data_IF_018303709654
#
_entry.id   IF_018303709654
#
_cell.length_a   1.000
_cell.length_b   1.000
_cell.length_c   1.000
_cell.angle_alpha   90.00
_cell.angle_beta   90.00
_cell.angle_gamma   90.00
#
_symmetry.space_group_name_H-M   'P 1'
#
loop_
_entity.id
_entity.type
_entity.pdbx_description
1 polymer ?
#
# COMPACT_ATOMS: atom_id res chain seq x y z
N UNK A 1 60.67 -5.50 -26.34
CA UNK A 1 60.34 -4.28 -25.73
C UNK A 1 59.36 -3.32 -26.41
N UNK A 2 58.60 -3.37 -27.52
CA UNK A 2 57.92 -3.12 -28.50
C UNK A 2 55.95 -2.82 -28.00
N UNK A 3 55.78 -3.39 -26.77
CA UNK A 3 54.19 -3.51 -27.16
C UNK A 3 53.49 -2.05 -25.67
N UNK A 4 54.69 -1.82 -24.78
CA UNK A 4 54.21 -1.07 -23.56
C UNK A 4 54.19 0.06 -24.03
N UNK A 5 54.94 1.15 -25.21
CA UNK A 5 54.87 2.38 -25.33
C UNK A 5 53.53 2.94 -26.34
N UNK A 6 53.24 1.65 -26.93
CA UNK A 6 51.92 1.79 -28.15
C UNK A 6 50.49 2.28 -26.71
N UNK A 7 50.04 1.28 -25.70
CA UNK A 7 49.51 1.04 -25.28
C UNK A 7 49.28 2.34 -24.22
N UNK A 8 50.54 3.64 -23.42
CA UNK A 8 51.13 4.43 -23.00
C UNK A 8 50.17 5.82 -23.88
N UNK A 9 50.89 5.45 -25.35
CA UNK A 9 50.64 6.96 -26.15
C UNK A 9 49.11 6.36 -26.57
N UNK A 10 48.60 5.88 -26.78
CA UNK A 10 46.79 5.60 -26.72
C UNK A 10 46.23 6.36 -25.47
N UNK A 11 46.81 6.14 -24.72
CA UNK A 11 46.36 6.35 -23.37
C UNK A 11 45.88 8.01 -23.11
N UNK A 12 47.17 8.79 -23.37
CA UNK A 12 47.76 9.79 -23.12
C UNK A 12 46.49 10.57 -23.90
N UNK A 13 46.59 10.33 -25.58
CA UNK A 13 45.61 10.69 -26.66
C UNK A 13 44.03 11.08 -26.03
N UNK A 14 43.78 9.68 -25.38
CA UNK A 14 42.54 9.92 -24.80
C UNK A 14 42.13 10.75 -23.95
N UNK A 15 43.43 10.74 -22.71
CA UNK A 15 42.48 12.20 -21.62
C UNK A 15 43.44 13.22 -22.12
N UNK A 16 43.77 13.41 -23.47
CA UNK A 16 43.89 14.70 -24.01
C UNK A 16 42.49 15.30 -24.80
N UNK A 17 41.79 14.44 -25.18
CA UNK A 17 40.60 14.69 -25.78
C UNK A 17 39.37 14.84 -24.85
N UNK A 18 39.45 13.90 -23.77
CA UNK A 18 38.45 14.10 -22.62
C UNK A 18 38.84 15.46 -21.90
N UNK A 19 40.27 16.06 -21.41
CA UNK A 19 40.07 17.51 -21.29
C UNK A 19 39.65 18.55 -22.08
N UNK A 20 39.81 17.85 -23.40
CA UNK A 20 39.54 19.02 -24.66
C UNK A 20 37.90 19.33 -24.40
N UNK A 21 37.37 18.10 -24.29
CA UNK A 21 35.89 17.59 -24.77
C UNK A 21 35.04 18.85 -23.33
N UNK A 22 36.08 18.53 -22.38
CA UNK A 22 35.02 18.56 -20.77
C UNK A 22 35.59 19.94 -20.74
N UNK A 23 36.13 21.07 -21.60
CA UNK A 23 36.96 22.48 -21.74
C UNK A 23 35.45 23.28 -22.77
N UNK A 24 35.60 22.14 -24.11
CA UNK A 24 34.62 22.95 -25.00
C UNK A 24 33.14 23.06 -24.59
N UNK A 25 32.56 22.31 -23.68
CA UNK A 25 31.48 21.85 -23.02
C UNK A 25 31.33 23.08 -22.21
N UNK A 26 32.19 23.23 -21.16
CA UNK A 26 32.34 24.26 -20.14
C UNK A 26 32.17 25.99 -20.64
N UNK A 27 32.87 25.80 -22.05
CA UNK A 27 32.95 27.35 -22.26
C UNK A 27 31.56 27.74 -23.74
N UNK A 28 31.35 26.38 -23.66
CA UNK A 28 29.42 26.67 -24.74
C UNK A 28 28.23 26.77 -23.67
N UNK A 29 28.26 26.21 -22.23
CA UNK A 29 27.10 26.55 -21.50
C UNK A 29 27.68 27.37 -20.93
N UNK A 30 28.48 28.09 -20.50
CA UNK A 30 28.66 29.31 -20.11
C UNK A 30 28.29 30.82 -21.05
N UNK A 31 28.94 30.44 -22.37
CA UNK A 31 28.05 31.73 -23.24
C UNK A 31 26.75 32.14 -23.33
N UNK A 32 26.04 30.11 -23.15
CA UNK A 32 24.70 30.64 -23.75
C UNK A 32 24.16 30.95 -22.46
N UNK A 33 24.27 30.67 -21.14
CA UNK A 33 24.03 31.19 -19.86
C UNK A 33 24.47 32.54 -19.70
N UNK A 34 25.34 33.82 -19.88
CA UNK A 34 25.50 34.62 -19.94
C UNK A 34 24.56 35.51 -20.78
N UNK A 35 24.53 35.16 -22.31
CA UNK A 35 23.54 35.55 -23.33
C UNK A 35 22.39 35.99 -22.97
N UNK A 36 21.90 35.16 -21.83
CA UNK A 36 20.58 35.27 -21.96
C UNK A 36 20.39 36.25 -20.63
N UNK A 37 20.61 36.03 -19.51
CA UNK A 37 20.95 36.77 -18.77
C UNK A 37 21.13 38.48 -18.91
N UNK A 38 22.02 38.62 -19.99
CA UNK A 38 21.68 39.67 -20.55
C UNK A 38 20.71 40.70 -20.60
N UNK A 39 19.31 39.50 -21.70
CA UNK A 39 18.21 39.70 -22.24
C UNK A 39 17.60 39.81 -21.44
N UNK A 40 17.02 39.47 -20.26
CA UNK A 40 16.29 39.21 -18.88
C UNK A 40 16.62 40.90 -18.34
N UNK A 41 17.84 41.19 -18.75
CA UNK A 41 17.47 42.58 -17.74
C UNK A 41 16.97 44.19 -18.24
N UNK A 42 17.08 44.09 -19.44
CA UNK A 42 16.32 45.25 -20.54
C UNK A 42 15.03 45.65 -20.09
N UNK A 43 14.34 44.57 -19.41
CA UNK A 43 13.11 45.09 -19.59
C UNK A 43 12.14 44.76 -18.43
N UNK A 44 12.36 46.40 -17.64
CA UNK A 44 11.32 46.58 -16.53
C UNK A 44 11.33 48.26 -16.26
N UNK A 45 10.52 49.26 -16.95
CA UNK A 45 9.96 50.20 -16.50
C UNK A 45 8.32 50.05 -16.11
N UNK A 46 8.13 49.33 -14.81
CA UNK A 46 6.78 49.74 -14.49
C UNK A 46 6.32 51.06 -13.66
N UNK A 47 5.47 52.07 -14.46
CA UNK A 47 4.82 53.43 -13.16
C UNK A 47 3.36 52.34 -12.97
N UNK A 48 3.31 53.17 -11.82
CA UNK A 48 1.69 53.60 -11.39
C UNK A 48 1.95 54.14 -10.48
N UNK A 49 0.34 54.94 -10.02
CA UNK A 49 -1.10 54.78 -10.41
C UNK A 49 -1.84 55.63 -10.23
N UNK A 50 -3.03 55.79 -11.02
CA UNK A 50 -3.70 56.78 -10.90
C UNK A 50 -5.42 55.64 -10.50
N UNK A 51 -6.44 56.39 -9.30
CA UNK A 51 -7.56 55.87 -9.33
C UNK A 51 -8.52 56.41 -10.65
N UNK A 52 -9.15 55.63 -11.32
CA UNK A 52 -10.64 56.24 -10.76
C UNK A 52 -12.00 55.38 -10.37
N UNK A 53 -12.63 55.27 -9.77
CA UNK A 53 -14.28 54.21 -9.82
C UNK A 53 -15.07 54.31 -10.87
N UNK A 54 -15.64 53.11 -11.18
CA UNK A 54 -17.14 53.19 -11.37
C UNK A 54 -18.03 52.29 -11.07
N UNK A 55 -19.29 52.73 -11.15
CA UNK A 55 -20.35 51.94 -10.05
C UNK A 55 -21.07 50.63 -11.16
N UNK A 56 -21.41 49.56 -10.29
CA UNK A 56 -23.02 49.04 -11.09
C UNK A 56 -22.86 48.29 -11.78
N UNK A 57 -23.63 47.18 -11.71
CA UNK A 57 -24.47 46.43 -12.46
C UNK A 57 -25.11 45.12 -11.28
N UNK A 58 -26.10 45.36 -10.73
CA UNK A 58 -26.97 44.29 -10.08
C UNK A 58 -27.50 43.31 -11.15
N UNK A 59 -27.39 41.57 -11.11
CA UNK A 59 -27.67 40.69 -11.80
C UNK A 59 -28.58 40.46 -10.93
N UNK A 60 -30.20 40.71 -10.74
CA UNK A 60 -31.48 39.83 -10.22
C UNK A 60 -31.67 38.54 -11.40
N UNK A 61 -31.54 37.27 -10.39
CA UNK A 61 -32.57 36.76 -12.34
C UNK A 61 -33.79 36.46 -10.65
N UNK A 62 -35.38 35.92 -10.91
CA UNK A 62 -36.21 35.85 -9.95
C UNK A 62 -36.48 34.64 -9.91
N UNK A 63 -37.04 34.26 -8.82
CA UNK A 63 -38.25 32.85 -8.29
C UNK A 63 -39.41 33.02 -9.23
N UNK A 64 -39.87 32.43 -9.64
CA UNK A 64 -41.30 31.64 -9.68
C UNK A 64 -41.72 30.60 -8.77
N UNK A 65 -43.21 30.54 -8.10
CA UNK A 65 -43.78 30.05 -7.20
C UNK A 65 -44.43 28.44 -8.19
N UNK A 66 -44.61 28.10 -7.28
CA UNK A 66 -45.66 26.60 -7.34
C UNK A 66 -45.17 25.16 -6.64
N UNK A 67 -45.36 24.52 -5.82
CA UNK A 67 -45.14 22.88 -5.99
C UNK A 67 -46.39 22.09 -6.23
N UNK A 68 -46.69 20.97 -6.17
CA UNK A 68 -46.43 19.82 -5.14
C UNK A 68 -45.89 18.47 -5.07
N UNK A 69 -45.22 18.54 -3.44
CA UNK A 69 -44.84 17.33 -3.17
C UNK A 69 -45.34 16.18 -3.39
N UNK A 70 -44.85 14.99 -3.77
CA UNK A 70 -45.31 14.03 -3.38
C UNK A 70 -45.37 13.27 -2.17
N UNK A 71 -46.14 12.32 -2.01
CA UNK A 71 -46.54 11.69 -0.23
C UNK A 71 -45.27 11.52 0.63
N UNK A 72 -45.36 11.78 1.88
CA UNK A 72 -44.52 10.63 2.79
C UNK A 72 -45.19 9.51 3.40
N UNK A 73 -45.14 8.38 2.75
CA UNK A 73 -44.64 7.27 3.34
C UNK A 73 -44.51 5.86 2.52
N UNK A 74 -43.03 5.64 2.67
CA UNK A 74 -42.09 4.01 2.73
C UNK A 74 -41.56 4.35 3.06
N UNK A 75 -41.78 2.79 3.90
CA UNK A 75 -41.12 2.48 5.15
C UNK A 75 -39.79 2.69 4.99
N UNK A 76 -39.70 2.80 6.53
CA UNK A 76 -37.57 3.01 6.82
C UNK A 76 -37.87 3.22 8.80
N UNK A 77 -38.00 1.51 9.23
CA UNK A 77 -37.27 1.29 10.59
C UNK A 77 -36.38 0.43 11.12
N UNK A 78 -36.02 -0.44 9.70
CA UNK A 78 -34.58 -1.54 9.78
C UNK A 78 -33.33 -1.02 9.78
N UNK A 79 -33.43 -0.50 8.37
CA UNK A 79 -31.74 0.18 7.70
C UNK A 79 -31.27 1.18 8.55
N UNK A 80 -31.97 1.38 9.51
CA UNK A 80 -31.17 2.66 10.29
C UNK A 80 -30.79 1.37 11.61
N UNK A 81 -31.58 0.77 12.00
CA UNK A 81 -31.02 -0.35 13.16
C UNK A 81 -30.07 -1.14 13.02
N UNK A 82 -29.69 -1.66 11.71
CA UNK A 82 -28.76 -2.43 11.34
C UNK A 82 -27.24 -1.71 11.23
N UNK A 83 -28.06 -0.13 10.53
CA UNK A 83 -26.42 0.37 10.70
C UNK A 83 -25.98 1.17 11.84
N UNK A 84 -26.68 1.34 12.47
CA UNK A 84 -26.67 1.45 14.60
C UNK A 84 -25.70 0.28 14.95
N UNK A 85 -26.34 -0.80 15.02
CA UNK A 85 -25.74 -1.91 15.27
C UNK A 85 -24.00 -2.23 14.94
N UNK A 86 -24.27 -2.61 13.20
CA UNK A 86 -22.79 -2.33 12.71
C UNK A 86 -21.40 -1.42 13.47
N UNK A 87 -22.03 0.19 13.04
CA UNK A 87 -21.26 0.66 13.73
C UNK A 87 -21.21 0.90 15.63
N UNK A 88 -22.13 0.17 15.97
CA UNK A 88 -21.82 -0.54 17.47
C UNK A 88 -20.80 -1.55 17.94
N UNK A 89 -20.76 -2.76 16.72
CA UNK A 89 -19.80 -3.39 16.30
C UNK A 89 -18.65 -3.22 15.77
N UNK A 90 -18.33 -2.30 15.34
CA UNK A 90 -17.18 -1.70 15.22
C UNK A 90 -15.99 -0.90 16.06
N UNK A 91 -17.15 -0.58 17.58
CA UNK A 91 -16.48 -0.17 18.48
C UNK A 91 -16.13 -0.94 19.70
N UNK A 92 -16.44 -2.99 19.50
CA UNK A 92 -16.57 -3.28 20.43
C UNK A 92 -14.76 -3.51 20.40
N UNK A 93 -14.14 -3.78 21.98
CA UNK A 93 -13.07 -4.78 21.86
C UNK A 93 -12.97 -6.41 21.17
N UNK A 94 -11.48 -6.38 20.79
CA UNK A 94 -11.58 -7.71 20.18
C UNK A 94 -10.82 -8.66 21.71
N UNK A 95 -11.60 -8.86 22.18
CA UNK A 95 -11.01 -9.61 23.60
C UNK A 95 -10.25 -10.90 22.69
N UNK A 96 -9.48 -10.81 22.58
CA UNK A 96 -7.86 -12.06 21.30
C UNK A 96 -6.94 -12.12 21.79
N UNK A 97 -6.04 -13.19 22.41
CA UNK A 97 -4.59 -13.25 22.71
C UNK A 97 -4.03 -13.50 21.06
N UNK A 98 -3.33 -12.24 20.81
CA UNK A 98 -2.69 -12.60 19.68
C UNK A 98 -1.25 -12.15 19.46
N UNK A 99 -0.45 -13.70 19.07
CA UNK A 99 0.47 -14.14 18.66
C UNK A 99 1.34 -13.50 17.47
N UNK A 100 2.31 -12.84 17.30
CA UNK A 100 3.15 -12.94 15.98
C UNK A 100 4.33 -13.37 16.13
N UNK A 101 4.58 -14.84 15.08
CA UNK A 101 5.77 -15.73 15.31
C UNK A 101 6.53 -14.86 14.14
N UNK A 102 7.41 -14.11 14.34
CA UNK A 102 8.50 -13.33 13.51
C UNK A 102 7.90 -11.64 14.06
N UNK A 103 8.82 -10.73 14.53
CA UNK A 103 9.05 -10.02 14.72
C UNK A 103 9.49 -8.82 13.57
N UNK A 104 9.08 -8.81 12.32
CA UNK A 104 9.05 -8.16 10.89
C UNK A 104 8.38 -6.94 10.99
N UNK A 105 8.82 -6.35 10.02
CA UNK A 105 8.64 -4.80 9.21
C UNK A 105 6.90 -4.92 9.62
N UNK A 106 5.91 -5.99 9.05
CA UNK A 106 4.41 -6.35 8.62
C UNK A 106 4.04 -7.14 9.76
N UNK A 107 4.50 -7.49 11.04
CA UNK A 107 3.84 -7.55 12.51
C UNK A 107 4.07 -6.65 13.08
N UNK A 108 5.00 -5.55 13.19
CA UNK A 108 4.81 -4.42 13.74
C UNK A 108 3.77 -3.43 13.07
N UNK A 109 3.74 -3.48 11.61
CA UNK A 109 2.64 -2.43 10.84
C UNK A 109 1.11 -3.12 11.20
N UNK A 110 0.49 -4.44 11.17
CA UNK A 110 -0.53 -4.91 11.77
C UNK A 110 -0.76 -4.77 13.25
N UNK A 111 0.09 -5.13 14.35
CA UNK A 111 -0.05 -4.57 15.30
C UNK A 111 -0.37 -3.82 15.88
N UNK A 112 0.68 -2.29 14.78
CA UNK A 112 0.48 -0.87 15.48
C UNK A 112 -1.28 -0.50 14.94
N UNK A 113 -1.17 -1.34 13.76
CA UNK A 113 -3.00 -0.77 13.17
C UNK A 113 -3.86 -1.45 14.08
N UNK A 114 -3.80 -2.96 14.93
CA UNK A 114 -4.91 -2.90 15.96
C UNK A 114 -5.03 -2.30 17.22
N UNK A 115 -4.13 -1.76 17.59
CA UNK A 115 -3.73 -1.15 18.89
C UNK A 115 -4.24 0.42 18.70
N UNK A 116 -4.02 1.00 17.77
CA UNK A 116 -3.91 2.09 17.61
C UNK A 116 -6.07 2.53 17.13
N UNK A 117 -6.54 1.67 16.88
CA UNK A 117 -7.97 1.37 16.90
C UNK A 117 -8.58 1.14 18.33
N UNK A 118 -8.18 0.75 19.19
CA UNK A 118 -7.95 0.40 21.23
C UNK A 118 -8.98 -0.43 20.96
N UNK A 119 -9.35 -1.45 20.07
CA UNK A 119 -9.85 -2.25 20.01
C UNK A 119 -8.87 -3.95 20.43
N UNK A 120 -7.98 -3.63 20.16
CA UNK A 120 -7.03 -4.57 20.92
C UNK A 120 -5.80 -4.11 21.91
N UNK A 121 -5.92 -4.49 22.86
CA UNK A 121 -4.47 -4.00 24.16
C UNK A 121 -3.12 -4.56 23.49
N UNK A 122 -2.50 -3.31 23.61
CA UNK A 122 -1.06 -3.44 23.42
C UNK A 122 -0.41 -4.85 24.23
N UNK A 123 -0.92 -4.77 25.65
CA UNK A 123 -0.49 -5.65 26.25
C UNK A 123 -1.40 -7.97 26.10
N UNK A 124 -2.37 -7.52 24.85
CA UNK A 124 -2.97 -8.43 24.52
C UNK A 124 -1.92 -9.22 23.21
N UNK A 125 -0.37 -8.44 22.92
CA UNK A 125 -0.19 -8.59 21.57
C UNK A 125 1.18 -8.96 22.11
N UNK A 126 2.00 -10.44 21.64
CA UNK A 126 2.91 -11.19 21.66
C UNK A 126 3.77 -11.25 20.71
N UNK A 127 5.07 -10.94 20.18
CA UNK A 127 5.58 -11.19 19.79
C UNK A 127 7.25 -11.82 19.74
N UNK A 128 7.10 -13.16 18.80
CA UNK A 128 8.02 -13.99 19.03
C UNK A 128 9.17 -13.37 18.44
N UNK A 129 10.90 -13.20 19.31
CA UNK A 129 11.99 -11.77 18.77
C UNK A 129 13.28 -12.96 18.84
N UNK A 130 13.70 -12.42 17.59
CA UNK A 130 14.79 -12.98 17.47
C UNK A 130 16.82 -12.18 18.09
N UNK A 131 16.21 -10.81 17.68
CA UNK A 131 16.74 -9.88 18.24
C UNK A 131 16.70 -8.81 18.78
N UNK A 132 17.55 -8.32 19.88
CA UNK A 132 17.45 -7.22 20.40
C UNK A 132 16.51 -6.10 20.24
N UNK A 133 16.82 -6.05 19.02
CA UNK A 133 16.60 -4.17 18.55
C UNK A 133 14.85 -4.44 18.24
N UNK A 134 14.59 -5.51 17.77
CA UNK A 134 13.07 -5.79 17.65
C UNK A 134 11.92 -6.36 19.13
N UNK A 135 12.78 -6.70 19.87
CA UNK A 135 12.86 -6.79 21.31
C UNK A 135 11.92 -5.52 21.71
N UNK A 136 13.05 -4.67 21.97
CA UNK A 136 13.32 -3.21 22.37
C UNK A 136 11.52 -2.33 21.51
N UNK A 137 11.90 -2.61 20.15
CA UNK A 137 10.98 -1.88 19.52
C UNK A 137 9.29 -2.49 20.44
N UNK A 138 9.08 -4.19 20.17
CA UNK A 138 8.09 -4.28 20.58
C UNK A 138 7.76 -3.89 22.25
N UNK A 139 8.71 -3.82 22.90
CA UNK A 139 8.37 -3.36 24.56
C UNK A 139 8.30 -1.88 24.18
N UNK A 140 8.78 -0.60 23.60
CA UNK A 140 8.32 0.44 23.32
C UNK A 140 6.64 0.45 22.68
N UNK A 141 6.96 -0.34 22.40
CA UNK A 141 4.95 -0.44 21.81
C UNK A 141 3.57 -0.68 22.49
N UNK A 142 4.57 -1.25 23.83
CA UNK A 142 3.55 -1.85 25.15
C UNK A 142 3.11 -3.40 24.49
N UNK A 143 3.94 -3.93 23.73
CA UNK A 143 3.54 -5.45 23.62
C UNK A 143 4.50 -6.64 23.90
N UNK A 144 4.02 -7.80 24.60
CA UNK A 144 5.24 -8.70 25.16
C UNK A 144 5.98 -9.24 24.39
N UNK A 145 7.28 -9.51 24.47
CA UNK A 145 8.32 -9.93 23.84
C UNK A 145 8.81 -11.13 24.42
N UNK A 146 8.85 -12.39 23.57
CA UNK A 146 9.35 -13.82 24.24
C UNK A 146 10.24 -13.95 22.94
N UNK A 147 11.38 -14.53 23.41
CA UNK A 147 12.11 -15.61 22.64
C UNK A 147 12.25 -16.98 22.06
N UNK A 148 11.57 -17.98 22.89
CA UNK A 148 10.89 -19.24 22.28
C UNK A 148 9.38 -19.25 22.42
N UNK A 149 9.30 -20.78 21.56
CA UNK A 149 8.05 -20.99 21.89
C UNK A 149 7.00 -21.55 22.67
N UNK A 150 7.95 -21.82 23.71
CA UNK A 150 7.52 -22.54 25.20
C UNK A 150 7.22 -21.23 26.33
N UNK A 151 8.02 -20.23 25.85
CA UNK A 151 7.46 -18.97 26.62
C UNK A 151 6.09 -18.25 26.24
N UNK A 152 5.47 -19.03 24.93
CA UNK A 152 3.99 -17.88 24.85
C UNK A 152 3.71 -18.92 25.74
N UNK A 153 2.22 -17.42 26.05
CA UNK A 153 0.87 -18.10 27.01
C UNK A 153 -0.04 -18.68 26.06
N UNK A 154 -1.18 -19.15 26.44
CA UNK A 154 -1.97 -19.99 25.33
C UNK A 154 -2.80 -18.70 24.48
N UNK A 155 -2.41 -18.87 23.34
CA UNK A 155 -2.96 -17.64 22.20
C UNK A 155 -4.57 -18.26 21.66
N UNK A 156 -5.45 -17.44 21.31
CA UNK A 156 -6.29 -17.33 20.50
C UNK A 156 -6.29 -17.47 18.53
N UNK A 157 -5.35 -16.66 18.62
CA UNK A 157 -4.69 -16.15 17.37
C UNK A 157 -3.27 -16.03 16.71
N UNK A 158 -2.39 -16.97 16.12
CA UNK A 158 -1.01 -17.13 15.87
C UNK A 158 -1.00 -16.70 14.32
N UNK A 159 0.01 -15.27 13.92
CA UNK A 159 0.18 -14.64 12.99
C UNK A 159 1.42 -15.03 12.45
N UNK A 160 1.57 -16.09 11.19
CA UNK A 160 3.29 -16.79 10.94
C UNK A 160 3.52 -15.76 10.29
N UNK A 161 4.86 -14.95 10.64
CA UNK A 161 5.15 -13.85 9.71
C UNK A 161 6.42 -13.37 9.87
N UNK A 162 7.27 -14.90 9.10
CA UNK A 162 8.48 -15.20 8.68
C UNK A 162 8.24 -15.68 7.40
N UNK A 163 9.83 -16.03 6.70
CA UNK A 163 9.73 -16.57 5.24
C UNK A 163 8.99 -17.32 4.93
N UNK A 164 8.99 -17.26 3.81
CA UNK A 164 8.14 -19.19 3.54
C UNK A 164 8.52 -19.98 3.49
N UNK A 165 10.13 -20.57 3.83
CA UNK A 165 10.83 -21.54 4.01
C UNK A 165 10.98 -21.63 5.62
N UNK A 166 11.01 -21.18 6.37
CA UNK A 166 10.63 -20.48 7.82
C UNK A 166 8.96 -21.42 8.32
N UNK A 167 8.31 -20.43 7.68
CA UNK A 167 7.28 -20.99 7.62
C UNK A 167 6.66 -22.53 7.72
N UNK A 168 7.16 -23.23 6.97
CA UNK A 168 7.18 -24.13 6.32
C UNK A 168 7.51 -25.51 7.41
N UNK A 169 9.03 -24.72 8.23
CA UNK A 169 9.36 -25.49 9.53
C UNK A 169 9.02 -25.33 10.75
N UNK A 170 8.44 -23.75 10.87
CA UNK A 170 7.70 -23.56 11.83
C UNK A 170 6.08 -23.98 11.98
N UNK A 171 5.51 -24.62 11.17
CA UNK A 171 3.98 -25.47 10.70
C UNK A 171 4.40 -26.65 11.64
N UNK A 172 5.39 -26.95 10.85
CA UNK A 172 5.70 -28.56 11.36
C UNK A 172 6.15 -28.51 12.66
N UNK A 173 7.04 -27.91 13.52
CA UNK A 173 7.08 -27.71 14.85
C UNK A 173 6.15 -27.58 15.43
N UNK A 174 5.26 -26.90 15.30
CA UNK A 174 4.01 -26.36 16.00
C UNK A 174 3.00 -27.79 16.14
N UNK A 175 2.68 -27.91 14.68
CA UNK A 175 1.25 -29.15 14.15
C UNK A 175 0.90 -29.90 15.65
N UNK A 176 2.03 -30.56 16.14
CA UNK A 176 1.66 -31.12 17.60
C UNK A 176 1.10 -30.58 19.01
N UNK A 177 1.30 -29.18 18.78
CA UNK A 177 0.79 -28.42 19.80
C UNK A 177 -0.15 -27.32 19.38
N UNK A 178 -0.88 -26.99 18.25
CA UNK A 178 -2.05 -26.66 17.60
C UNK A 178 -3.03 -27.46 17.65
N UNK A 179 -4.04 -26.74 18.52
CA UNK A 179 -5.17 -27.13 18.93
C UNK A 179 -6.09 -26.71 18.11
N UNK A 180 -6.91 -27.03 17.37
CA UNK A 180 -7.86 -26.15 16.35
C UNK A 180 -9.29 -25.57 16.79
N UNK A 181 -9.76 -26.23 17.87
CA UNK A 181 -10.72 -26.05 18.67
C UNK A 181 -10.19 -24.53 19.45
N UNK A 182 -9.27 -24.17 19.97
CA UNK A 182 -8.48 -23.03 20.47
C UNK A 182 -7.88 -21.75 19.21
N UNK A 183 -6.73 -22.40 18.62
CA UNK A 183 -5.96 -21.67 17.91
C UNK A 183 -6.26 -21.53 16.63
N UNK A 184 -6.52 -19.89 15.93
CA UNK A 184 -6.61 -19.70 14.15
C UNK A 184 -5.39 -19.32 14.14
N UNK A 185 -4.71 -19.49 12.89
CA UNK A 185 -3.56 -19.43 12.56
C UNK A 185 -3.43 -19.14 11.01
N UNK A 186 -3.07 -17.67 10.97
CA UNK A 186 -2.98 -16.90 9.61
C UNK A 186 -1.05 -16.67 9.53
N UNK A 187 -1.44 -16.95 8.29
CA UNK A 187 -0.18 -17.37 7.51
C UNK A 187 -0.01 -15.93 6.42
N UNK A 188 0.79 -14.98 7.08
CA UNK A 188 1.26 -14.02 6.03
C UNK A 188 2.19 -13.90 4.86
N UNK A 189 3.12 -14.64 5.28
CA UNK A 189 4.31 -15.45 3.99
C UNK A 189 3.92 -15.11 2.95
N UNK A 190 4.83 -14.60 2.13
CA UNK A 190 4.25 -14.83 0.63
C UNK A 190 5.35 -16.23 0.46
N UNK A 191 4.59 -16.30 -1.09
CA UNK A 191 5.84 -17.54 -1.44
C UNK A 191 4.84 -18.90 -1.06
N UNK A 192 3.87 -19.32 -0.23
CA UNK A 192 3.71 -20.61 0.41
C UNK A 192 2.34 -20.79 0.54
N UNK A 193 1.82 -21.54 -0.18
CA UNK A 193 0.44 -21.94 -0.81
C UNK A 193 -0.48 -22.38 0.55
N UNK A 194 -1.70 -21.79 0.83
CA UNK A 194 -2.56 -22.30 1.71
C UNK A 194 -2.55 -24.06 2.04
N UNK A 195 -2.71 -24.27 0.79
CA UNK A 195 -2.40 -25.95 1.13
C UNK A 195 -1.96 -26.89 1.03
N UNK A 196 -0.57 -26.59 0.92
CA UNK A 196 0.90 -26.60 1.76
C UNK A 196 0.95 -26.74 3.25
N UNK A 197 0.81 -25.49 3.36
CA UNK A 197 0.50 -25.17 4.92
C UNK A 197 -0.75 -26.31 5.56
N UNK A 198 -1.72 -26.44 4.85
CA UNK A 198 -2.51 -27.38 5.37
C UNK A 198 -1.74 -28.51 5.39
N UNK A 199 -1.46 -28.60 4.23
CA UNK A 199 -1.05 -30.24 4.04
C UNK A 199 0.41 -30.46 5.21
N UNK A 200 0.89 -29.47 5.85
CA UNK A 200 2.08 -30.34 6.15
C UNK A 200 1.52 -30.35 7.65
N UNK A 201 0.56 -29.84 7.67
CA UNK A 201 0.20 -29.85 9.27
C UNK A 201 -0.83 -31.26 9.84
N UNK A 202 -1.16 -31.38 8.36
CA UNK A 202 -2.14 -32.48 7.97
C UNK A 202 -0.79 -34.09 8.40
N UNK A 203 0.21 -34.16 8.13
CA UNK A 203 1.27 -35.07 7.72
C UNK A 203 1.87 -35.19 9.48
N UNK A 204 1.96 -33.95 9.59
CA UNK A 204 2.87 -33.85 10.69
C UNK A 204 1.62 -34.46 12.22
N UNK A 205 0.44 -34.25 12.17
CA UNK A 205 -0.79 -34.61 13.20
C UNK A 205 -1.01 -35.90 12.75
N UNK A 206 -1.29 -36.32 11.83
CA UNK A 206 -0.87 -37.76 11.00
C UNK A 206 -0.13 -38.72 11.96
N UNK A 207 1.50 -38.31 11.81
CA UNK A 207 2.56 -38.72 11.74
C UNK A 207 2.30 -38.74 14.05
N UNK A 208 1.86 -37.86 14.57
CA UNK A 208 1.56 -38.05 16.17
C UNK A 208 0.38 -38.82 16.49
N UNK A 209 -0.36 -39.15 15.38
CA UNK A 209 -1.34 -40.18 15.90
C UNK A 209 -2.80 -38.95 16.58
N UNK A 210 -2.39 -37.82 15.64
CA UNK A 210 -3.49 -36.29 16.41
C UNK A 210 -4.77 -36.86 15.25
N UNK A 211 -5.80 -36.09 15.90
CA UNK A 211 -7.03 -36.06 14.95
C UNK A 211 -6.56 -34.77 14.09
N UNK A 212 -6.67 -35.01 12.61
CA UNK A 212 -6.82 -33.81 11.52
C UNK A 212 -8.07 -32.93 11.84
N UNK A 213 -9.10 -33.61 11.48
CA UNK A 213 -10.24 -32.71 11.03
C UNK A 213 -10.49 -31.73 12.45
N UNK A 214 -10.88 -30.58 12.03
CA UNK A 214 -11.25 -29.42 13.01
C UNK A 214 -10.01 -28.84 13.23
N UNK A 215 -8.94 -30.23 12.91
CA UNK A 215 -7.68 -29.11 13.83
C UNK A 215 -6.43 -28.22 13.21
N UNK A 216 -6.95 -27.76 11.51
CA UNK A 216 -6.59 -27.32 10.93
C UNK A 216 -6.63 -25.85 10.42
N UNK A 217 -7.32 -24.81 11.27
CA UNK A 217 -8.08 -23.69 11.24
C UNK A 217 -6.54 -23.04 11.00
N UNK A 218 -6.47 -22.83 9.44
CA UNK A 218 -5.18 -22.01 8.87
C UNK A 218 -5.98 -20.87 8.17
N UNK A 219 -5.76 -19.77 8.09
CA UNK A 219 -6.06 -19.07 6.68
C UNK A 219 -4.60 -18.33 6.06
N UNK A 220 -4.67 -18.04 4.56
CA UNK A 220 -3.58 -17.24 4.07
C UNK A 220 -3.61 -15.57 4.32
N UNK A 221 -3.18 -14.89 4.97
CA UNK A 221 -3.26 -13.14 4.40
C UNK A 221 -2.30 -12.32 4.04
N UNK A 222 -2.39 -11.33 3.18
CA UNK A 222 -1.50 -10.87 2.30
C UNK A 222 -2.11 -9.30 2.31
N UNK A 223 -1.25 -8.69 3.53
CA UNK A 223 -1.51 -7.22 3.42
C UNK A 223 -0.07 -6.33 3.11
N UNK A 224 -0.50 -4.90 3.35
CA UNK A 224 0.16 -3.96 2.68
C UNK A 224 0.99 -3.32 3.75
N UNK A 225 1.68 -2.42 3.58
CA UNK A 225 2.61 -1.67 4.66
C UNK A 225 1.94 -0.05 5.22
N UNK A 226 0.50 0.13 4.33
CA UNK A 226 -0.33 0.93 4.76
C UNK A 226 -1.19 0.20 5.63
N UNK A 227 -1.18 -0.56 6.54
CA UNK A 227 -1.88 -1.15 7.33
C UNK A 227 -1.12 -0.53 8.47
N UNK A 228 0.19 0.09 8.79
CA UNK A 228 0.26 0.57 10.16
C UNK A 228 -0.11 2.41 10.29
N UNK A 229 -0.87 2.53 9.07
CA UNK A 229 -1.67 3.64 9.41
C UNK A 229 -3.31 3.60 9.00
N UNK A 230 -3.84 2.42 9.20
CA UNK A 230 -5.02 2.11 9.00
C UNK A 230 -5.75 2.71 7.58
N UNK A 231 -4.79 2.68 6.22
CA UNK A 231 -5.15 2.93 4.99
C UNK A 231 -4.79 1.36 4.55
N UNK A 232 -4.37 0.40 5.23
CA UNK A 232 -4.23 -1.11 4.49
C UNK A 232 -4.70 -1.33 3.15
N UNK A 233 -4.41 -2.16 2.89
CA UNK A 233 -5.57 -3.44 2.02
C UNK A 233 -4.70 -4.38 2.22
N UNK A 234 -5.59 -5.12 2.82
CA UNK A 234 -5.53 -6.73 2.74
C UNK A 234 -6.31 -7.88 2.39
N UNK A 235 -5.77 -8.89 1.55
CA UNK A 235 -6.67 -9.74 0.91
C UNK A 235 -6.56 -10.93 1.65
N UNK A 236 -7.80 -11.81 2.26
CA UNK A 236 -7.39 -13.51 2.56
C UNK A 236 -8.24 -14.57 2.11
N UNK A 237 -8.13 -15.42 2.71
CA UNK A 237 -8.64 -17.04 1.82
C UNK A 237 -8.65 -17.86 3.67
N UNK A 238 -9.72 -18.64 3.38
CA UNK A 238 -9.66 -19.66 4.90
C UNK A 238 -9.74 -21.10 4.25
N UNK A 239 -8.77 -21.91 5.40
CA UNK A 239 -8.67 -23.12 4.74
C UNK A 239 -10.15 -23.94 5.13
N UNK A 240 -10.12 -25.01 5.26
CA UNK A 240 -11.07 -26.29 4.72
C UNK A 240 -11.64 -26.51 6.38
N UNK A 241 -10.86 -26.43 7.61
CA UNK A 241 -10.94 -26.01 8.73
C UNK A 241 -11.69 -24.87 9.20
N UNK A 242 -12.01 -24.06 8.48
CA UNK A 242 -11.40 -22.58 8.78
C UNK A 242 -13.43 -22.59 9.05
N UNK A 243 -14.17 -21.86 10.20
CA UNK A 243 -15.19 -21.60 10.40
C UNK A 243 -15.98 -20.06 9.80
N UNK A 244 -17.03 -19.96 9.78
CA UNK A 244 -17.18 -18.66 9.40
C UNK A 244 -17.54 -17.28 10.53
N UNK A 245 -16.74 -17.70 11.59
CA UNK A 245 -16.45 -16.91 12.67
C UNK A 245 -15.47 -17.01 12.47
N UNK A 246 -14.43 -17.56 12.09
CA UNK A 246 -12.92 -17.11 11.61
C UNK A 246 -12.42 -16.07 10.87
N UNK A 247 -13.58 -15.79 9.65
CA UNK A 247 -13.69 -15.24 8.53
C UNK A 247 -13.99 -13.64 9.00
N UNK A 248 -15.15 -13.69 10.12
CA UNK A 248 -15.40 -12.42 10.88
C UNK A 248 -14.22 -12.04 11.70
N UNK A 249 -13.45 -12.78 12.64
CA UNK A 249 -12.95 -12.53 13.47
C UNK A 249 -12.20 -11.76 12.10
N UNK A 250 -10.75 -12.48 11.63
CA UNK A 250 -9.91 -11.74 10.61
C UNK A 250 -10.47 -10.65 9.79
N UNK A 251 -11.71 -10.61 9.37
CA UNK A 251 -12.09 -9.07 9.22
C UNK A 251 -12.58 -8.10 10.25
N UNK A 252 -13.22 -8.51 11.20
CA UNK A 252 -13.15 -7.38 12.53
C UNK A 252 -11.67 -6.80 12.72
N UNK A 253 -10.69 -7.72 12.87
CA UNK A 253 -9.16 -7.48 12.91
C UNK A 253 -8.44 -6.43 12.12
N UNK A 254 -8.67 -6.78 11.00
CA UNK A 254 -7.95 -6.35 9.40
C UNK A 254 -8.71 -5.17 9.07
N UNK A 255 -9.59 -4.88 9.34
CA UNK A 255 -10.87 -3.56 9.30
C UNK A 255 -10.10 -2.59 10.19
N UNK A 256 -9.34 -2.43 11.45
CA UNK A 256 -8.50 -1.65 11.86
C UNK A 256 -7.60 -1.16 11.48
N UNK A 257 -7.19 -2.26 10.28
CA UNK A 257 -5.81 -1.22 9.60
C UNK A 257 -6.31 -0.93 8.05
N UNK A 258 -7.57 -1.15 7.50
CA UNK A 258 -7.55 -0.50 6.43
C UNK A 258 -8.85 -1.15 5.86
N UNK A 259 -8.78 -1.32 4.58
CA UNK A 259 -10.13 -2.53 3.67
C UNK A 259 -9.63 -3.85 3.61
N UNK A 260 -10.44 -4.81 3.77
CA UNK A 260 -10.38 -6.27 3.99
C UNK A 260 -11.27 -6.63 3.14
N UNK A 261 -10.36 -7.85 1.60
CA UNK A 261 -11.14 -8.61 0.93
C UNK A 261 -10.94 -9.77 1.43
N UNK A 262 -11.94 -10.72 1.32
CA UNK A 262 -12.29 -11.95 1.50
C UNK A 262 -12.09 -12.90 -0.09
N UNK A 263 -11.19 -13.41 -0.57
CA UNK A 263 -11.20 -13.47 -1.74
C UNK A 263 -10.77 -15.44 -1.72
N UNK A 264 -11.16 -15.97 -3.07
CA UNK A 264 -10.42 -17.35 -3.27
C UNK A 264 -8.99 -17.01 -3.87
N UNK A 265 -7.98 -18.69 -2.93
CA UNK A 265 -6.75 -18.72 -3.05
C UNK A 265 -6.39 -18.27 -4.41
N UNK A 266 -6.88 -18.75 -5.80
CA UNK A 266 -6.29 -18.51 -6.61
C UNK A 266 -6.18 -16.88 -7.72
N UNK A 267 -6.38 -16.34 -6.34
CA UNK A 267 -6.37 -14.86 -6.52
C UNK A 267 -5.75 -13.93 -5.81
N UNK A 268 -5.17 -15.20 -4.88
CA UNK A 268 -3.99 -14.19 -3.54
C UNK A 268 -2.61 -13.25 -4.03
N UNK A 269 -2.13 -14.34 -4.86
CA UNK A 269 -0.82 -13.52 -5.88
C UNK A 269 -0.58 -12.54 -6.47
N UNK A 270 -2.07 -12.87 -7.55
CA UNK A 270 -2.31 -11.28 -8.39
C UNK A 270 -2.42 -10.42 -7.42
N UNK A 271 -3.81 -10.25 -6.23
CA UNK A 271 -3.80 -9.20 -5.31
C UNK A 271 -2.52 -9.03 -4.52
N UNK A 272 -1.48 -10.02 -4.17
CA UNK A 272 -0.53 -9.40 -3.65
C UNK A 272 0.80 -8.76 -4.62
N UNK A 273 0.49 -8.95 -5.74
CA UNK A 273 1.04 -8.08 -6.95
C UNK A 273 0.80 -6.93 -7.13
N UNK A 274 -0.48 -6.62 -6.84
CA UNK A 274 -1.54 -5.56 -6.94
C UNK A 274 -1.29 -4.30 -5.39
N UNK A 275 -1.76 -5.13 -4.36
CA UNK A 275 -1.83 -4.13 -3.23
C UNK A 275 -0.65 -4.14 -2.73
N UNK A 276 -0.11 -5.24 -2.66
CA UNK A 276 1.50 -5.12 -1.65
C UNK A 276 2.17 -4.22 -2.27
N UNK A 277 2.70 -4.84 -3.31
CA UNK A 277 3.91 -3.75 -4.52
C UNK A 277 3.24 -2.32 -4.84
N UNK A 278 2.03 -2.47 -4.57
CA UNK A 278 1.10 -1.22 -5.31
C UNK A 278 1.83 0.23 -4.39
N UNK A 279 1.87 0.34 -3.22
CA UNK A 279 2.01 1.51 -2.38
C UNK A 279 3.26 1.97 -3.17
N UNK A 280 4.72 0.99 -3.49
CA UNK A 280 5.89 1.67 -4.29
C UNK A 280 5.93 2.15 -5.64
N UNK A 281 5.18 2.19 -6.43
CA UNK A 281 4.47 2.46 -8.00
C UNK A 281 3.58 3.98 -7.24
N UNK A 282 2.89 4.09 -6.24
CA UNK A 282 2.54 4.84 -5.84
C UNK A 282 3.26 6.47 -5.11
N UNK A 283 4.22 5.86 -4.47
CA UNK A 283 5.73 6.47 -3.90
C UNK A 283 6.27 7.40 -5.09
N UNK A 284 6.73 6.43 -5.71
CA UNK A 284 6.97 6.69 -7.25
C UNK A 284 6.52 7.76 -8.09
N UNK A 285 5.03 7.32 -8.25
CA UNK A 285 4.24 8.29 -8.83
C UNK A 285 4.48 9.61 -7.86
N UNK A 286 4.07 9.92 -6.77
CA UNK A 286 4.44 11.06 -6.05
C UNK A 286 4.97 11.58 -6.05
N UNK A 287 6.62 11.18 -6.10
CA UNK A 287 7.62 12.04 -6.35
C UNK A 287 8.14 12.49 -7.96
N UNK A 288 7.71 11.62 -8.69
CA UNK A 288 7.53 12.39 -10.38
C UNK A 288 6.53 13.14 -10.47
N UNK A 289 5.33 13.57 -9.67
CA UNK A 289 4.61 14.73 -9.70
C UNK A 289 4.70 15.87 -8.35
N UNK A 290 5.90 15.24 -7.56
CA UNK A 290 6.32 16.79 -6.74
C UNK A 290 7.41 17.20 -7.90
N UNK A 291 8.70 16.19 -8.27
CA UNK A 291 9.88 17.20 -9.35
C UNK A 291 8.86 17.86 -10.62
N UNK A 292 7.90 17.07 -11.16
CA UNK A 292 7.33 18.24 -12.14
C UNK A 292 6.69 19.29 -11.35
N UNK A 293 6.23 19.59 -10.44
CA UNK A 293 5.70 20.49 -9.79
C UNK A 293 6.65 21.34 -9.32
N UNK A 294 7.87 21.29 -9.10
CA UNK A 294 9.25 21.93 -8.49
C UNK A 294 9.61 22.69 -10.00
N UNK A 295 9.68 21.62 -11.18
CA UNK A 295 10.23 21.79 -12.32
C UNK A 295 9.26 22.97 -13.02
N UNK A 296 8.06 22.97 -12.62
CA UNK A 296 7.03 24.20 -13.08
C UNK A 296 7.37 25.58 -11.84
N UNK A 297 8.06 25.57 -10.92
CA UNK A 297 8.10 26.56 -10.29
C UNK A 297 7.60 26.64 -8.80
N UNK A 298 6.54 25.79 -8.00
CA UNK A 298 6.44 25.25 -7.18
C UNK A 298 7.70 25.16 -5.79
N UNK A 299 7.59 25.67 -4.38
CA UNK A 299 8.12 24.69 -3.67
C UNK A 299 8.00 23.26 -3.08
N UNK A 300 9.33 22.72 -3.07
CA UNK A 300 9.16 21.26 -2.77
C UNK A 300 8.25 20.91 -1.88
N UNK A 301 8.09 21.61 -0.25
CA UNK A 301 6.88 21.04 0.35
C UNK A 301 5.32 20.94 -0.15
N UNK A 302 5.69 22.34 -0.39
CA UNK A 302 3.87 22.49 -1.62
C UNK A 302 3.75 21.83 -2.32
N UNK A 303 4.74 21.40 -3.30
CA UNK A 303 4.24 20.15 -4.98
C UNK A 303 4.41 18.82 -4.02
N UNK A 304 5.12 18.49 -3.15
CA UNK A 304 4.77 16.96 -2.20
C UNK A 304 3.49 16.93 -1.50
N UNK A 305 2.56 17.91 -1.22
CA UNK A 305 1.37 18.30 -0.36
C UNK A 305 0.34 18.24 -1.41
N UNK A 306 0.55 18.60 -3.07
CA UNK A 306 -0.51 18.91 -3.70
C UNK A 306 -0.43 17.08 -4.44
N UNK A 307 0.59 16.55 -4.52
CA UNK A 307 0.55 15.42 -5.28
C UNK A 307 0.02 14.44 -4.28
N UNK A 308 0.30 14.41 -3.02
CA UNK A 308 -0.36 13.46 -1.72
C UNK A 308 -2.01 13.92 -1.66
N UNK A 309 -2.35 14.55 -1.73
CA UNK A 309 -3.70 15.04 -1.13
C UNK A 309 -4.29 14.76 -2.89
N UNK A 310 -3.93 15.31 -3.56
CA UNK A 310 -4.71 15.13 -5.19
C UNK A 310 -4.65 13.23 -5.23
N UNK A 311 -3.45 12.81 -5.43
CA UNK A 311 -3.71 11.37 -5.06
C UNK A 311 -4.84 10.74 -4.53
N UNK A 312 -4.95 11.03 -2.83
CA UNK A 312 -5.57 10.29 -2.07
C UNK A 312 -7.16 10.86 -2.31
N UNK A 313 -7.07 12.28 -3.13
CA UNK A 313 -8.56 12.57 -3.24
C UNK A 313 -9.28 12.04 -4.63
N UNK A 314 -8.32 12.14 -5.64
CA UNK A 314 -8.82 11.08 -6.91
C UNK A 314 -9.01 9.70 -6.61
N UNK A 315 -8.18 8.90 -5.42
CA UNK A 315 -8.88 7.23 -4.81
C UNK A 315 -9.89 7.38 -4.04
N UNK A 316 -10.31 8.43 -3.43
CA UNK A 316 -11.74 8.34 -2.61
C UNK A 316 -12.65 8.54 -3.78
N UNK A 317 -12.47 9.46 -4.15
CA UNK A 317 -13.46 10.16 -6.11
C UNK A 317 -13.85 8.71 -6.30
N UNK A 318 -13.12 8.11 -6.64
CA UNK A 318 -12.80 6.78 -7.44
C UNK A 318 -13.60 5.39 -6.65
N UNK A 319 -13.37 5.49 -5.46
CA UNK A 319 -14.00 4.54 -4.33
C UNK A 319 -14.95 5.33 -4.20
N UNK A 320 -16.19 6.50 -4.14
CA UNK A 320 -17.12 6.66 -3.97
C UNK A 320 -18.18 6.50 -5.24
N UNK A 321 -17.56 6.41 -6.50
CA UNK A 321 -18.26 6.35 -7.85
C UNK A 321 -18.43 4.79 -8.19
N UNK A 322 -17.47 3.67 -7.62
CA UNK A 322 -17.02 2.23 -8.57
C UNK A 322 -18.48 1.63 -8.61
N UNK A 323 -19.42 2.10 -7.59
CA UNK A 323 -20.59 1.64 -7.83
C UNK A 323 -21.58 1.29 -9.11
N UNK A 324 -21.11 2.96 -10.38
CA UNK A 324 -22.34 3.66 -10.64
C UNK A 324 -21.02 4.08 -12.22
N UNK A 325 -19.97 4.07 -12.02
CA UNK A 325 -19.02 4.62 -13.01
C UNK A 325 -18.13 3.91 -13.18
N UNK A 326 -17.34 3.29 -14.58
CA UNK A 326 -16.00 2.85 -14.43
C UNK A 326 -14.87 3.92 -14.55
N UNK A 327 -13.92 3.19 -13.96
CA UNK A 327 -12.55 4.30 -13.97
C UNK A 327 -12.08 5.00 -15.48
N UNK A 328 -12.57 4.55 -16.62
CA UNK A 328 -12.47 5.16 -17.91
C UNK A 328 -13.52 6.52 -17.98
N UNK A 329 -14.83 6.15 -17.20
CA UNK A 329 -16.04 7.49 -17.20
C UNK A 329 -15.18 8.34 -16.34
N UNK A 330 -14.96 8.23 -15.23
CA UNK A 330 -14.45 9.00 -14.73
C UNK A 330 -12.89 9.99 -14.65
N UNK A 331 -12.18 9.04 -15.67
CA UNK A 331 -11.41 9.70 -16.57
C UNK A 331 -11.57 10.80 -17.72
N UNK A 332 -12.80 10.85 -18.20
CA UNK A 332 -13.23 11.30 -18.83
C UNK A 332 -13.93 12.62 -18.97
N UNK A 333 -14.56 12.16 -17.37
CA UNK A 333 -15.06 13.79 -16.84
C UNK A 333 -14.13 14.72 -16.42
N UNK A 334 -13.02 14.19 -16.01
CA UNK A 334 -11.83 15.50 -16.14
C UNK A 334 -11.27 15.95 -17.23
N UNK A 335 -11.65 15.75 -18.70
CA UNK A 335 -11.30 16.03 -19.85
C UNK A 335 -11.94 17.05 -20.46
N UNK A 336 -11.43 18.54 -20.42
CA UNK A 336 -12.50 19.27 -21.87
C UNK A 336 -11.77 19.08 -22.84
N UNK A 337 -12.14 19.75 -24.39
CA UNK A 337 -11.79 19.28 -25.55
C UNK A 337 -10.75 20.46 -25.82
N UNK A 338 -10.20 19.79 -26.04
CA UNK A 338 -8.35 21.06 -26.46
C UNK A 338 -7.91 21.62 -25.06
N UNK A 339 -7.99 20.64 -24.10
CA UNK A 339 -7.68 21.20 -22.41
C UNK A 339 -6.43 21.03 -22.41
N UNK A 340 -5.39 21.44 -20.75
CA UNK A 340 -4.61 20.78 -20.41
C UNK A 340 -4.20 19.43 -20.14
N UNK A 341 -5.83 19.02 -19.34
CA UNK A 341 -5.46 16.96 -19.06
C UNK A 341 -5.60 16.31 -20.39
N UNK A 342 -6.01 16.84 -21.16
CA UNK A 342 -6.02 15.92 -23.08
C UNK A 342 -4.70 15.83 -23.29
N UNK A 343 -3.88 17.03 -23.19
CA UNK A 343 -2.52 16.55 -23.66
C UNK A 343 -1.66 15.70 -22.65
N UNK A 344 -1.78 16.15 -21.73
CA UNK A 344 -0.83 15.66 -20.49
C UNK A 344 -0.77 14.19 -20.61
N UNK A 345 -2.19 13.53 -21.04
CA UNK A 345 -2.51 12.13 -21.39
C UNK A 345 -1.99 11.69 -22.27
N UNK A 346 -1.86 12.25 -23.65
CA UNK A 346 -1.08 11.94 -24.89
C UNK A 346 0.44 12.01 -24.55
N UNK A 347 1.17 12.76 -23.76
CA UNK A 347 2.21 12.53 -23.10
C UNK A 347 2.63 11.62 -22.36
N UNK A 348 1.40 10.91 -21.51
CA UNK A 348 1.64 9.76 -20.42
C UNK A 348 1.63 8.43 -21.72
N UNK A 349 0.32 8.50 -22.97
CA UNK A 349 0.37 7.42 -23.81
C UNK A 349 1.48 7.75 -24.51
N UNK A 350 1.69 8.40 -25.00
CA UNK A 350 3.34 8.18 -26.04
C UNK A 350 4.48 8.04 -24.95
N UNK A 351 4.76 7.82 -24.12
CA UNK A 351 5.41 7.83 -23.33
C UNK A 351 5.13 5.77 -22.31
N UNK A 352 4.09 5.64 -23.12
CA UNK A 352 3.59 3.80 -22.67
C UNK A 352 3.39 3.78 -21.28
N UNK A 353 2.68 5.07 -20.55
CA UNK A 353 2.51 4.60 -18.88
C UNK A 353 1.97 3.48 -18.64
N UNK A 354 0.81 3.15 -19.70
CA UNK A 354 -0.56 2.14 -19.25
C UNK A 354 0.23 0.91 -19.27
N UNK A 355 1.42 0.85 -20.58
CA UNK A 355 1.85 -0.71 -20.58
C UNK A 355 3.09 -0.61 -19.21
N UNK A 356 3.42 0.32 -18.85
CA UNK A 356 4.45 0.16 -17.63
C UNK A 356 3.69 -0.01 -16.61
N UNK A 357 2.55 0.14 -16.03
CA UNK A 357 2.32 0.00 -14.95
C UNK A 357 1.88 -1.43 -15.40
N UNK A 358 1.08 -1.81 -16.67
CA UNK A 358 0.64 -3.56 -16.46
C UNK A 358 1.73 -4.67 -15.75
N UNK A 359 3.01 -4.21 -17.04
CA UNK A 359 4.19 -4.75 -16.80
C UNK A 359 4.44 -4.87 -14.88
N UNK A 360 4.48 -3.97 -15.00
CA UNK A 360 4.99 -3.90 -13.61
C UNK A 360 4.30 -5.19 -12.28
N UNK A 361 3.12 -4.49 -13.04
CA UNK A 361 2.01 -5.52 -11.89
C UNK A 361 2.55 -6.99 -12.04
N UNK A 362 2.50 -7.41 -13.41
CA UNK A 362 2.89 -8.38 -13.69
C UNK A 362 3.73 -9.20 -13.44
N UNK A 363 5.06 -8.18 -13.18
CA UNK A 363 6.34 -9.13 -13.15
C UNK A 363 6.07 -9.09 -11.34
N UNK A 364 5.80 -8.18 -10.60
CA UNK A 364 5.46 -8.47 -9.36
C UNK A 364 4.68 -10.18 -8.40
N UNK A 365 4.20 -10.39 -9.91
CA UNK A 365 3.24 -11.50 -9.01
C UNK A 365 4.39 -12.79 -8.86
N UNK A 366 4.57 -13.39 -7.20
CA UNK A 366 5.22 -14.16 -7.00
C UNK A 366 4.16 -15.15 -7.17
N UNK A 367 4.43 -16.56 -7.51
CA UNK A 367 3.70 -17.49 -7.50
C UNK A 367 3.84 -18.19 -5.97
N UNK A 368 2.74 -18.71 -5.23
CA UNK A 368 2.79 -19.84 -3.82
C UNK A 368 3.33 -20.71 -4.64
N UNK A 369 4.48 -21.23 -4.08
CA UNK A 369 5.03 -22.55 -4.16
C UNK A 369 5.93 -22.63 -5.32
N UNK A 370 7.00 -21.48 -5.22
CA UNK A 370 7.46 -21.07 -6.56
C UNK A 370 8.75 -22.29 -6.70
N UNK A 371 8.68 -23.26 -7.52
CA UNK A 371 9.81 -23.96 -8.35
C UNK A 371 11.26 -23.31 -7.80
N UNK A 372 12.23 -24.12 -7.13
CA UNK A 372 13.11 -23.53 -6.41
C UNK A 372 14.44 -23.25 -7.51
N UNK A 373 13.64 -23.39 -8.44
CA UNK A 373 14.91 -23.29 -9.72
C UNK A 373 14.88 -21.82 -10.58
N UNK A 374 13.53 -20.73 -9.85
CA UNK A 374 13.40 -20.01 -10.92
C UNK A 374 13.69 -18.70 -9.79
N UNK A 375 14.36 -19.04 -8.35
CA UNK A 375 14.45 -17.61 -7.65
C UNK A 375 15.88 -17.10 -8.05
#
# INVERSE_FOLDING_TARGET
>A
MCCGTILSQTLSLMLTLVRWYISHVRTTVNRHLWGNAKRLRGERRFRSPSHRSVVGSKAVYKKEPGCPSPPRKCCAPAASKHRQQDENRMTERIRKKIAFIGAGTMAFALAKGFTSSKRVLPSEITMLVRNEAARNHAIENGYLAVHTLEELDPMDIIFISVTATEALDLVRSFAPVIDGSHHLIISISIGVSLSKLVETVTEEKEKHGQKVEGNRRIARLLPNVACQSGHGVSVFCLGPDCSHDDGHTIMNLLTTCGVCYRIEERYMDASAALAGSGPAFVFMLLDALSDAGVKNGLPRVVASSLAIDMVKGSAGFARAKQSVKTLGELKEETILPGGATITGLTELDRHGFVNSVIQAVEQCMIPADPDTNLL
#
